data_IF_015255890991
#
_entry.id   IF_015255890991
#
_cell.length_a   1.000
_cell.length_b   1.000
_cell.length_c   1.000
_cell.angle_alpha   90.00
_cell.angle_beta   90.00
_cell.angle_gamma   90.00
#
_symmetry.space_group_name_H-M   'P 1'
#
loop_
_entity.id
_entity.type
_entity.pdbx_description
1 polymer ?
#
# COMPACT_ATOMS: atom_id res chain seq x y z
N UNK A 1 -25.81 -8.52 19.70
CA UNK A 1 -24.71 -9.09 19.07
C UNK A 1 -25.08 -10.13 17.40
N UNK A 2 -24.43 -9.07 16.67
CA UNK A 2 -24.61 -9.96 15.36
C UNK A 2 -23.67 -11.20 14.91
N UNK A 3 -24.31 -12.21 14.01
CA UNK A 3 -23.42 -13.23 13.85
C UNK A 3 -23.31 -13.37 12.02
N UNK A 4 -21.84 -13.32 12.06
CA UNK A 4 -21.30 -13.11 10.72
C UNK A 4 -20.46 -14.38 10.09
N UNK A 5 -20.67 -14.84 9.03
CA UNK A 5 -19.97 -16.10 8.80
C UNK A 5 -18.50 -15.65 8.55
N UNK A 6 -18.33 -14.98 7.90
CA UNK A 6 -16.89 -13.92 6.95
C UNK A 6 -17.13 -13.24 7.20
N UNK A 7 -16.09 -12.07 7.89
CA UNK A 7 -15.70 -10.60 8.52
C UNK A 7 -14.70 -10.20 7.01
N UNK A 8 -14.73 -9.48 6.49
CA UNK A 8 -13.34 -8.93 5.65
C UNK A 8 -13.37 -7.29 6.54
N UNK A 9 -11.72 -7.20 6.75
CA UNK A 9 -11.47 -5.84 7.72
C UNK A 9 -10.85 -5.34 6.43
N UNK A 10 -11.37 -4.42 5.50
CA UNK A 10 -10.37 -3.18 4.65
C UNK A 10 -11.06 -3.60 3.45
N UNK A 11 -10.88 -2.43 2.36
CA UNK A 11 -11.76 -2.40 0.90
C UNK A 11 -10.50 -2.08 -0.15
N UNK A 12 -9.54 -2.68 0.36
CA UNK A 12 -8.67 -2.38 -1.00
C UNK A 12 -9.14 -3.66 -1.78
N UNK A 13 -8.21 -3.77 -2.92
CA UNK A 13 -8.45 -5.16 -4.10
C UNK A 13 -8.47 -5.96 -3.90
N UNK A 14 -7.50 -5.80 -2.63
CA UNK A 14 -7.63 -7.41 -2.19
C UNK A 14 -8.80 -7.69 -1.27
N UNK A 15 -9.69 -6.77 -0.30
CA UNK A 15 -10.89 -6.51 0.33
C UNK A 15 -12.03 -7.07 -0.74
N UNK A 16 -11.84 -6.19 -1.58
CA UNK A 16 -13.11 -6.64 -2.50
C UNK A 16 -13.19 -7.38 -3.71
N UNK A 17 -11.87 -8.12 -3.23
CA UNK A 17 -11.78 -9.41 -4.68
C UNK A 17 -12.17 -10.62 -3.54
N UNK A 18 -11.66 -10.59 -2.51
CA UNK A 18 -11.97 -11.57 -1.20
C UNK A 18 -13.83 -11.84 -0.83
N UNK A 19 -14.03 -10.59 -1.13
CA UNK A 19 -15.76 -10.18 -1.05
C UNK A 19 -16.31 -10.75 -2.24
N UNK A 20 -16.00 -10.48 -3.78
CA UNK A 20 -16.59 -11.25 -5.21
C UNK A 20 -16.63 -12.39 -4.61
N UNK A 21 -15.25 -12.95 -4.72
CA UNK A 21 -15.43 -14.76 -4.32
C UNK A 21 -16.10 -15.15 -3.64
N UNK A 22 -15.91 -14.77 -1.99
CA UNK A 22 -16.84 -15.52 -1.37
C UNK A 22 -18.64 -15.42 -1.45
N UNK A 23 -18.91 -14.27 -1.95
CA UNK A 23 -20.47 -13.88 -2.56
C UNK A 23 -20.67 -15.08 -3.35
N UNK A 24 -19.63 -15.26 -4.82
CA UNK A 24 -20.16 -16.24 -5.76
C UNK A 24 -19.92 -17.83 -5.37
N UNK A 25 -19.40 -18.00 -3.97
CA UNK A 25 -19.46 -18.95 -3.08
C UNK A 25 -20.86 -19.04 -2.56
N UNK A 26 -21.60 -18.41 -2.50
CA UNK A 26 -22.95 -18.21 -1.58
C UNK A 26 -22.58 -17.84 -0.13
N UNK A 27 -21.32 -17.32 0.71
CA UNK A 27 -21.21 -17.55 2.02
C UNK A 27 -21.45 -16.05 2.64
N UNK A 28 -22.66 -15.26 1.86
CA UNK A 28 -22.84 -13.78 2.07
C UNK A 28 -21.93 -13.02 2.74
N UNK A 29 -20.60 -12.66 2.34
CA UNK A 29 -19.87 -12.05 3.25
C UNK A 29 -20.27 -10.62 3.89
N UNK A 30 -19.56 -10.28 4.97
CA UNK A 30 -19.93 -8.91 5.28
C UNK A 30 -18.29 -7.85 5.06
N UNK A 31 -18.39 -6.29 4.88
CA UNK A 31 -16.97 -6.12 3.84
C UNK A 31 -17.39 -4.69 5.23
N UNK A 32 -16.20 -4.26 6.03
CA UNK A 32 -16.02 -3.15 6.56
C UNK A 32 -14.68 -2.49 5.53
N UNK A 33 -15.40 -0.97 5.14
CA UNK A 33 -14.52 -0.46 3.95
C UNK A 33 -13.35 0.32 5.23
N UNK A 34 -13.27 0.46 6.21
CA UNK A 34 -12.61 1.06 6.78
C UNK A 34 -12.75 3.01 6.62
N UNK A 35 -11.47 3.45 7.54
CA UNK A 35 -11.44 5.14 7.16
C UNK A 35 -11.12 5.49 5.60
N UNK A 36 -10.86 4.79 4.54
CA UNK A 36 -10.34 5.21 3.38
C UNK A 36 -10.91 4.11 2.42
N UNK A 37 -12.12 4.31 2.19
CA UNK A 37 -12.96 3.10 0.88
C UNK A 37 -12.34 3.26 0.35
N UNK A 38 -11.86 2.08 -0.49
CA UNK A 38 -11.33 1.80 -1.88
C UNK A 38 -9.43 1.67 -1.58
N UNK A 39 -9.22 1.76 -0.30
CA UNK A 39 -7.83 2.08 -0.05
C UNK A 39 -6.88 2.85 -0.91
N UNK A 40 -5.22 2.31 -0.58
CA UNK A 40 -4.50 2.94 -0.70
C UNK A 40 -4.74 3.80 -2.82
N UNK A 41 -5.29 2.59 -3.35
CA UNK A 41 -5.14 3.33 -5.03
C UNK A 41 -6.63 4.59 -4.82
N UNK A 42 -6.93 4.98 -3.94
CA UNK A 42 -7.78 6.36 -3.88
C UNK A 42 -6.60 7.49 -3.92
N UNK A 43 -5.84 7.25 -3.71
CA UNK A 43 -4.79 8.73 -3.18
C UNK A 43 -3.94 8.76 -4.62
N UNK A 44 -4.46 7.69 -5.92
CA UNK A 44 -3.98 8.39 -7.15
C UNK A 44 -4.93 8.19 -7.99
N UNK A 45 -4.39 8.87 -9.31
CA UNK A 45 -5.77 9.16 -10.43
C UNK A 45 -5.50 8.02 -11.29
N UNK A 46 -4.49 8.22 -12.13
CA UNK A 46 -4.66 7.16 -13.02
C UNK A 46 -3.67 6.10 -13.16
N UNK A 47 -4.37 4.48 -13.33
CA UNK A 47 -3.68 3.24 -13.57
C UNK A 47 -3.64 2.57 -14.50
N UNK A 48 -2.73 2.27 -14.85
CA UNK A 48 -1.98 2.33 -16.34
C UNK A 48 -1.66 0.37 -16.21
N UNK A 49 -1.03 0.07 -15.26
CA UNK A 49 -0.71 -1.62 -14.80
C UNK A 49 -1.84 -2.67 -14.49
N UNK A 50 -3.06 -1.99 -13.86
CA UNK A 50 -3.67 -3.18 -14.38
C UNK A 50 -4.53 -3.52 -15.52
N UNK A 51 -4.72 -4.98 -15.36
CA UNK A 51 -4.60 -5.70 -16.80
C UNK A 51 -6.16 -5.41 -17.04
N UNK A 52 -6.78 -5.45 -18.30
CA UNK A 52 -8.32 -5.24 -18.72
C UNK A 52 -8.52 -3.72 -19.10
N UNK A 53 -7.92 -2.68 -19.21
CA UNK A 53 -7.61 -1.12 -19.58
C UNK A 53 -6.45 -0.52 -20.17
N UNK A 54 -6.65 -1.09 -21.21
CA UNK A 54 -5.69 -0.90 -22.67
C UNK A 54 -5.28 0.66 -22.72
N UNK A 55 -6.27 1.52 -22.00
CA UNK A 55 -6.09 3.04 -22.18
C UNK A 55 -5.76 3.89 -20.96
N UNK A 56 -5.66 2.45 -19.51
CA UNK A 56 -5.72 3.51 -18.15
C UNK A 56 -7.11 3.00 -17.80
N UNK A 57 -6.95 3.22 -16.39
CA UNK A 57 -8.50 3.67 -15.70
C UNK A 57 -7.98 5.01 -14.09
N UNK A 58 -9.05 5.56 -14.16
CA UNK A 58 -8.85 6.25 -13.35
C UNK A 58 -9.55 5.32 -11.88
N UNK A 59 -7.72 5.59 -10.99
CA UNK A 59 -8.11 4.92 -9.78
C UNK A 59 -9.50 4.63 -8.81
N UNK A 60 -10.51 5.76 -8.90
CA UNK A 60 -11.70 5.79 -8.20
C UNK A 60 -12.87 5.05 -9.01
N UNK A 61 -12.29 5.57 -10.03
CA UNK A 61 -13.12 4.96 -11.14
C UNK A 61 -13.33 2.47 -11.02
N UNK A 62 -12.43 2.33 -11.25
CA UNK A 62 -11.58 0.99 -10.92
C UNK A 62 -12.03 0.65 -9.74
N UNK A 63 -11.61 1.59 -8.47
CA UNK A 63 -12.46 0.84 -7.15
C UNK A 63 -14.28 0.37 -6.92
N UNK A 64 -14.60 1.91 -7.60
CA UNK A 64 -16.04 2.10 -7.53
C UNK A 64 -16.73 0.68 -7.87
N UNK A 65 -16.12 0.53 -9.30
CA UNK A 65 -16.63 -0.83 -10.37
C UNK A 65 -16.15 -1.98 -9.11
N UNK A 66 -14.83 -2.39 -8.71
CA UNK A 66 -15.05 -3.63 -7.63
C UNK A 66 -15.97 -3.81 -6.53
N UNK A 67 -16.31 -2.28 -6.07
CA UNK A 67 -17.42 -2.12 -4.74
C UNK A 67 -18.29 -2.81 -5.51
N UNK A 68 -19.31 -1.76 -6.70
CA UNK A 68 -20.10 -2.47 -7.22
C UNK A 68 -20.87 -4.06 -7.55
N UNK A 69 -19.11 -4.26 -8.00
CA UNK A 69 -19.33 -5.78 -8.52
C UNK A 69 -19.46 -6.74 -7.36
N UNK A 70 -19.06 -6.10 -6.41
CA UNK A 70 -19.30 -7.11 -4.75
C UNK A 70 -20.49 -6.76 -4.04
N UNK A 71 -21.06 -5.83 -4.28
CA UNK A 71 -22.73 -5.43 -4.09
C UNK A 71 -23.71 -6.41 -5.17
N UNK A 72 -23.16 -6.17 -5.99
CA UNK A 72 -24.54 -7.16 -6.98
C UNK A 72 -24.34 -8.35 -7.18
N UNK A 73 -23.10 -9.19 -6.02
CA UNK A 73 -22.94 -10.57 -6.15
C UNK A 73 -23.39 -10.66 -4.71
N UNK A 74 -23.93 -9.67 -4.12
CA UNK A 74 -24.61 -10.27 -2.70
C UNK A 74 -23.67 -9.87 -1.43
N UNK A 75 -22.11 -9.26 -1.38
CA UNK A 75 -21.46 -8.44 -0.60
C UNK A 75 -22.54 -7.69 0.56
N UNK A 76 -22.36 -8.16 1.82
CA UNK A 76 -22.74 -6.53 2.54
C UNK A 76 -21.93 -5.81 2.71
N UNK A 77 -21.79 -4.15 2.46
CA UNK A 77 -20.62 -3.25 2.45
C UNK A 77 -21.33 -2.35 3.31
N UNK A 78 -20.05 -1.62 4.16
CA UNK A 78 -20.28 -0.94 5.37
C UNK A 78 -19.22 -0.32 5.72
N UNK A 79 -19.60 1.23 5.65
CA UNK A 79 -18.78 2.32 5.91
C UNK A 79 -18.99 2.19 7.52
N UNK A 80 -17.17 2.99 8.08
CA UNK A 80 -16.84 2.80 9.31
C UNK A 80 -15.56 2.09 9.50
N UNK A 81 -15.27 1.74 10.87
CA UNK A 81 -13.73 1.63 11.08
C UNK A 81 -13.93 0.16 12.56
N UNK A 82 -13.66 -0.86 12.04
CA UNK A 82 -13.18 -2.08 13.49
C UNK A 82 -12.48 -1.54 14.52
N UNK A 83 -12.41 -1.38 15.73
CA UNK A 83 -11.71 -0.57 16.45
C UNK A 83 -11.21 -2.13 17.36
N UNK A 84 -11.80 -2.91 17.43
CA UNK A 84 -11.42 -4.22 18.14
C UNK A 84 -11.99 -5.26 17.81
N UNK A 85 -10.37 -6.42 17.99
CA UNK A 85 -10.88 -7.71 17.76
C UNK A 85 -10.00 -8.65 18.79
N UNK A 86 -10.92 -9.64 19.34
CA UNK A 86 -10.14 -11.04 19.80
C UNK A 86 -10.28 -12.15 19.04
N UNK A 87 -9.51 -12.81 19.28
CA UNK A 87 -8.99 -13.83 17.92
C UNK A 87 -9.12 -14.50 19.18
N UNK A 88 -8.92 -14.96 20.41
CA UNK A 88 -8.67 -16.05 20.88
C UNK A 88 -9.37 -17.43 21.26
N UNK A 89 -10.80 -17.03 20.61
CA UNK A 89 -11.86 -17.91 20.71
C UNK A 89 -12.56 -17.83 19.50
N UNK A 90 -12.94 -18.84 18.91
CA UNK A 90 -13.99 -18.85 18.03
C UNK A 90 -15.88 -19.07 18.56
N UNK A 91 -16.89 -18.54 17.48
CA UNK A 91 -16.57 -17.27 16.85
C UNK A 91 -15.64 -16.09 17.40
N UNK A 92 -15.25 -15.27 16.87
CA UNK A 92 -14.24 -14.17 17.27
C UNK A 92 -15.38 -12.73 17.40
N UNK A 93 -14.56 -11.94 18.34
CA UNK A 93 -15.01 -11.02 18.82
C UNK A 93 -15.01 -9.75 18.10
N UNK A 94 -15.72 -9.03 17.84
CA UNK A 94 -15.14 -7.96 16.74
C UNK A 94 -15.99 -6.83 17.23
N UNK A 95 -15.64 -5.27 17.59
CA UNK A 95 -16.43 -4.05 18.51
C UNK A 95 -15.86 -3.19 17.19
N UNK A 96 -17.06 -2.29 16.34
CA UNK A 96 -16.89 -1.35 15.30
C UNK A 96 -16.62 -0.08 16.04
N UNK A 97 -16.76 1.10 15.32
CA UNK A 97 -16.29 2.07 15.91
C UNK A 97 -17.73 2.85 16.24
N UNK A 98 -19.17 2.14 16.11
CA UNK A 98 -20.16 2.74 16.25
C UNK A 98 -20.47 2.06 17.67
N UNK A 99 -19.79 1.40 18.14
CA UNK A 99 -20.30 0.27 19.25
C UNK A 99 -20.79 -1.06 19.08
N UNK A 100 -21.28 -1.28 17.33
CA UNK A 100 -21.53 -2.65 17.51
C UNK A 100 -20.82 -3.51 17.64
N UNK A 101 -21.36 -4.83 18.26
CA UNK A 101 -20.80 -5.74 18.61
C UNK A 101 -20.94 -7.40 17.41
N UNK A 102 -19.81 -7.96 16.76
CA UNK A 102 -19.69 -8.54 15.87
C UNK A 102 -19.69 -9.99 16.57
N UNK A 103 -20.23 -11.31 15.86
CA UNK A 103 -19.26 -12.39 16.06
C UNK A 103 -19.00 -13.12 14.56
N UNK A 104 -17.71 -13.24 14.35
CA UNK A 104 -17.62 -14.04 13.05
C UNK A 104 -17.29 -15.60 13.27
N UNK A 105 -17.32 -16.16 12.35
CA UNK A 105 -16.43 -17.53 12.53
C UNK A 105 -15.67 -17.60 11.71
N UNK A 106 -15.41 -16.55 10.46
CA UNK A 106 -14.05 -16.66 9.86
C UNK A 106 -13.77 -15.09 9.66
N UNK A 107 -12.37 -15.04 9.58
CA UNK A 107 -11.91 -12.91 9.06
C UNK A 107 -10.85 -13.27 7.83
N UNK A 108 -11.00 -12.47 7.17
CA UNK A 108 -9.99 -11.35 6.09
C UNK A 108 -9.44 -10.35 6.76
N UNK A 109 -8.26 -10.43 6.70
CA UNK A 109 -7.09 -9.00 6.99
C UNK A 109 -6.78 -8.69 5.47
N UNK A 110 -7.66 -7.18 5.26
CA UNK A 110 -6.87 -6.85 4.31
C UNK A 110 -7.06 -5.14 4.08
N UNK A 111 -6.55 -5.03 5.52
CA UNK A 111 -6.29 -3.57 5.87
C UNK A 111 -4.90 -2.80 5.15
N UNK A 112 -4.39 -3.62 4.82
CA UNK A 112 -3.09 -3.39 3.38
C UNK A 112 -2.00 -2.91 4.41
N UNK A 113 -1.24 -1.68 3.48
CA UNK A 113 -0.45 -1.10 4.15
C UNK A 113 0.14 0.54 3.64
N UNK A 114 0.22 1.33 4.93
CA UNK A 114 0.50 2.86 4.67
C UNK A 114 2.00 3.04 4.03
N UNK A 115 2.08 4.11 2.89
CA UNK A 115 3.35 4.76 2.73
C UNK A 115 4.11 5.58 4.05
N UNK A 116 5.05 5.30 4.54
CA UNK A 116 5.33 6.24 5.56
C UNK A 116 6.03 7.59 4.48
N UNK A 117 5.55 8.77 5.10
CA UNK A 117 5.82 10.18 4.64
C UNK A 117 6.79 11.22 5.46
N UNK A 118 7.10 12.00 4.77
CA UNK A 118 8.21 13.08 5.54
C UNK A 118 7.43 14.23 7.04
N UNK A 119 6.46 14.14 6.80
CA UNK A 119 5.34 14.89 7.63
C UNK A 119 5.32 16.15 7.27
N UNK A 120 5.96 16.83 5.70
CA UNK A 120 5.98 17.82 5.41
C UNK A 120 4.97 18.74 4.85
N UNK A 121 4.25 19.59 5.05
CA UNK A 121 2.91 20.23 4.88
C UNK A 121 3.11 20.49 3.08
N UNK A 122 3.87 20.43 2.63
CA UNK A 122 4.33 20.85 1.09
C UNK A 122 4.73 19.39 0.48
N UNK A 123 4.70 18.72 1.07
CA UNK A 123 4.69 17.16 0.87
C UNK A 123 3.21 16.46 0.91
N UNK A 124 2.30 17.35 1.77
CA UNK A 124 0.88 16.52 1.56
C UNK A 124 0.28 17.26 0.79
N UNK A 125 0.42 18.78 0.17
CA UNK A 125 -0.27 19.12 -0.61
C UNK A 125 0.16 18.86 -2.11
N UNK A 126 1.21 18.32 -2.43
CA UNK A 126 1.61 17.63 -4.10
C UNK A 126 1.32 16.36 -3.67
N UNK A 127 0.90 15.79 -2.58
CA UNK A 127 0.44 13.70 -2.68
C UNK A 127 -0.80 13.83 -3.77
N UNK A 128 -0.41 12.69 -5.12
CA UNK A 128 -0.66 12.67 -5.97
C UNK A 128 -0.67 13.54 -7.12
N UNK A 129 -0.19 14.83 -6.96
CA UNK A 129 0.77 15.67 -8.06
C UNK A 129 2.01 15.61 -7.98
N UNK A 130 2.73 14.77 -7.99
CA UNK A 130 4.31 14.98 -8.00
C UNK A 130 4.69 14.15 -7.06
N UNK A 131 4.43 14.26 -5.83
CA UNK A 131 4.45 13.52 -4.98
C UNK A 131 4.01 12.10 -4.62
N UNK A 132 4.73 10.97 -4.74
CA UNK A 132 4.38 9.78 -4.86
C UNK A 132 5.85 8.64 -3.88
N UNK A 133 4.98 7.50 -3.39
CA UNK A 133 5.46 6.54 -2.85
C UNK A 133 5.31 4.84 -3.47
N UNK A 134 5.65 4.80 -5.19
CA UNK A 134 5.70 3.87 -5.45
C UNK A 134 6.15 4.34 -7.11
N UNK A 135 7.42 3.78 -7.41
CA UNK A 135 8.55 4.63 -8.19
C UNK A 135 7.61 3.52 -9.57
N UNK A 136 6.99 2.39 -9.25
CA UNK A 136 6.59 1.41 -10.36
C UNK A 136 5.43 2.02 -10.58
N UNK A 137 4.59 2.38 -10.19
CA UNK A 137 3.27 2.81 -10.32
C UNK A 137 3.32 4.05 -11.23
N UNK A 138 3.79 5.41 -10.90
CA UNK A 138 3.94 6.83 -11.40
C UNK A 138 4.96 6.93 -12.04
N UNK A 139 6.13 6.38 -11.80
CA UNK A 139 7.27 6.27 -12.69
C UNK A 139 7.69 6.25 -14.34
N UNK A 140 6.49 6.24 -14.48
CA UNK A 140 6.20 5.97 -16.58
C UNK A 140 5.57 7.28 -16.83
N UNK A 141 4.86 8.25 -15.91
CA UNK A 141 4.55 10.06 -16.13
C UNK A 141 5.46 10.99 -16.43
N UNK A 142 6.76 10.16 -15.48
CA UNK A 142 7.80 11.11 -15.15
C UNK A 142 9.23 10.81 -16.50
N UNK A 143 8.89 10.20 -17.27
CA UNK A 143 9.94 9.88 -18.60
C UNK A 143 10.65 10.84 -19.17
N UNK A 144 11.70 11.13 -19.20
CA UNK A 144 12.26 11.78 -19.84
C UNK A 144 12.57 13.54 -18.88
N UNK A 145 11.94 13.50 -17.56
CA UNK A 145 11.96 14.07 -16.79
C UNK A 145 13.04 14.34 -15.65
N UNK A 146 12.95 15.02 -15.01
CA UNK A 146 14.01 14.79 -13.70
C UNK A 146 13.18 14.70 -12.39
N UNK A 147 13.61 13.51 -11.53
CA UNK A 147 12.94 13.11 -10.04
C UNK A 147 13.89 13.03 -8.70
N UNK A 148 13.10 13.25 -7.76
CA UNK A 148 14.27 12.83 -6.89
C UNK A 148 13.39 12.00 -5.81
N UNK A 149 14.62 11.27 -5.10
CA UNK A 149 14.16 9.88 -4.77
C UNK A 149 14.67 9.75 -3.27
N UNK A 150 13.74 9.92 -1.85
CA UNK A 150 13.86 10.00 -1.02
C UNK A 150 14.72 8.89 -0.25
N UNK A 151 15.61 8.27 0.12
CA UNK A 151 15.90 6.92 1.00
C UNK A 151 16.83 6.50 0.28
N UNK A 152 17.62 5.74 2.06
CA UNK A 152 18.99 5.06 1.28
C UNK A 152 19.27 4.03 1.45
N UNK A 153 17.92 2.66 1.80
CA UNK A 153 18.00 1.29 2.04
C UNK A 153 17.76 0.69 -0.20
N UNK A 154 17.28 -0.59 0.43
CA UNK A 154 17.87 -1.56 -0.65
C UNK A 154 16.45 -1.23 -1.48
N UNK A 155 15.17 -0.75 -0.78
CA UNK A 155 13.86 -0.29 -1.60
C UNK A 155 14.12 1.01 -2.65
N UNK A 156 14.71 2.29 -1.76
CA UNK A 156 15.20 3.16 -2.55
C UNK A 156 16.55 3.07 -3.90
N UNK A 157 17.54 1.97 -3.60
CA UNK A 157 18.37 2.08 -4.49
C UNK A 157 17.40 1.56 -5.88
N UNK A 158 16.14 0.49 -5.58
CA UNK A 158 15.94 -0.17 -6.29
C UNK A 158 15.02 0.68 -7.22
N UNK A 159 14.28 1.82 -6.39
CA UNK A 159 13.45 2.70 -7.13
C UNK A 159 13.90 3.45 -8.06
N UNK A 160 15.41 3.92 -7.48
CA UNK A 160 15.94 4.95 -8.10
C UNK A 160 16.24 4.36 -9.33
N UNK A 161 17.25 3.34 -9.45
CA UNK A 161 17.65 2.34 -10.51
C UNK A 161 16.36 2.34 -11.80
N UNK A 162 15.02 2.06 -11.14
CA UNK A 162 13.99 2.06 -12.13
C UNK A 162 13.68 3.35 -12.76
N UNK A 163 13.57 4.02 -11.54
CA UNK A 163 13.45 5.68 -12.59
C UNK A 163 14.50 6.31 -13.30
N UNK A 164 15.68 5.71 -12.65
CA UNK A 164 16.89 5.80 -13.97
C UNK A 164 16.41 5.76 -15.48
N UNK A 165 16.20 4.47 -15.64
CA UNK A 165 15.94 3.78 -16.83
C UNK A 165 14.31 4.40 -17.69
N UNK A 166 13.47 5.63 -17.24
CA UNK A 166 12.88 6.17 -17.55
C UNK A 166 13.19 7.78 -18.11
N UNK A 167 13.50 8.26 -16.57
CA UNK A 167 13.97 9.85 -16.13
C UNK A 167 15.24 10.00 -17.10
N UNK A 168 15.04 11.51 -16.83
CA UNK A 168 16.55 12.00 -17.30
C UNK A 168 17.10 11.94 -16.50
N UNK A 169 17.35 12.57 -15.12
CA UNK A 169 18.01 12.51 -13.95
C UNK A 169 17.49 12.17 -12.79
N UNK A 170 18.03 11.27 -12.11
CA UNK A 170 17.31 10.87 -10.51
C UNK A 170 18.35 11.32 -9.72
N UNK A 171 17.68 12.15 -8.54
CA UNK A 171 18.57 12.81 -7.53
C UNK A 171 17.79 11.61 -6.47
N UNK A 172 19.10 10.99 -5.65
CA UNK A 172 19.08 10.47 -4.06
C UNK A 172 19.02 11.39 -3.03
N UNK A 173 18.44 11.70 -2.62
CA UNK A 173 18.21 12.80 -1.06
C UNK A 173 18.48 11.16 -0.16
N UNK A 174 19.88 11.36 0.69
CA UNK A 174 20.30 10.69 1.31
C UNK A 174 20.40 11.28 3.05
N UNK A 175 20.12 10.71 3.83
CA UNK A 175 20.41 12.14 5.26
C UNK A 175 21.45 11.24 5.82
N UNK A 176 22.14 10.22 5.74
CA UNK A 176 22.87 9.15 6.23
C UNK A 176 24.14 9.78 5.13
N UNK A 177 25.83 10.01 5.75
CA UNK A 177 26.79 10.07 4.65
C UNK A 177 26.94 8.35 3.71
N UNK A 178 26.03 7.22 3.90
CA UNK A 178 26.41 6.12 3.32
C UNK A 178 24.62 5.32 2.96
N UNK A 179 24.69 4.58 1.95
CA UNK A 179 23.41 3.92 1.51
C UNK A 179 23.72 2.36 2.68
N UNK A 180 22.46 2.28 3.15
CA UNK A 180 21.97 1.16 3.98
C UNK A 180 21.92 -0.08 3.21
N UNK A 181 21.84 0.21 1.97
CA UNK A 181 21.39 -1.03 0.47
C UNK A 181 22.67 -1.89 0.81
N UNK A 182 22.39 -3.15 0.26
CA UNK A 182 23.37 -4.24 0.16
C UNK A 182 24.32 -3.93 -1.05
N UNK A 183 25.80 -4.27 -1.09
CA UNK A 183 26.82 -3.73 -1.64
C UNK A 183 26.27 -3.91 -2.88
N UNK A 184 25.47 -5.03 -3.83
CA UNK A 184 25.16 -4.89 -5.07
C UNK A 184 24.36 -3.92 -5.53
N UNK A 185 22.80 -3.63 -4.55
CA UNK A 185 22.43 -2.38 -4.99
C UNK A 185 22.96 -1.01 -4.76
N UNK A 186 24.02 -0.47 -3.94
CA UNK A 186 24.91 0.45 -3.51
C UNK A 186 25.56 0.25 -5.04
N UNK A 187 26.54 -0.51 -5.92
CA UNK A 187 27.18 -0.50 -6.55
C UNK A 187 26.19 -0.44 -7.87
N UNK A 188 24.85 -0.61 -7.77
CA UNK A 188 24.34 -0.60 -9.20
C UNK A 188 23.61 0.93 -9.47
N UNK A 189 23.70 1.76 -8.35
CA UNK A 189 23.10 2.95 -8.27
C UNK A 189 24.85 3.51 -8.54
N UNK A 190 25.94 3.79 -7.83
CA UNK A 190 26.92 3.95 -8.46
C UNK A 190 27.30 3.80 -9.87
N UNK A 191 27.11 2.58 -10.48
CA UNK A 191 26.89 2.74 -11.64
C UNK A 191 26.24 2.96 -12.78
N UNK A 192 25.02 3.48 -12.23
CA UNK A 192 23.77 4.34 -13.17
C UNK A 192 24.15 5.68 -13.17
N UNK A 193 24.95 6.15 -14.54
CA UNK A 193 25.43 7.36 -14.72
C UNK A 193 24.30 8.82 -14.37
N UNK A 194 23.10 8.27 -14.91
CA UNK A 194 22.49 9.44 -14.21
C UNK A 194 21.35 9.48 -12.97
N UNK A 195 22.42 8.89 -11.84
CA UNK A 195 21.87 9.17 -10.50
C UNK A 195 23.05 9.95 -9.50
N UNK A 196 22.27 10.54 -8.89
CA UNK A 196 23.38 11.41 -8.16
C UNK A 196 22.76 11.45 -7.04
N UNK A 197 23.72 10.88 -6.21
CA UNK A 197 23.32 10.63 -4.71
C UNK A 197 23.60 11.92 -4.08
N UNK A 198 22.78 12.30 -3.07
CA UNK A 198 23.28 13.62 -2.05
C UNK A 198 23.44 13.34 -0.90
N UNK A 199 24.55 13.07 -0.61
CA UNK A 199 24.27 12.44 1.39
C UNK A 199 24.24 13.29 1.89
N UNK A 200 23.76 13.32 2.96
CA UNK A 200 23.71 14.60 4.26
C UNK A 200 22.51 15.47 3.83
N UNK A 201 21.81 15.12 3.31
CA UNK A 201 20.95 16.01 2.73
C UNK A 201 19.41 15.67 3.46
N UNK A 202 18.71 16.15 3.63
CA UNK A 202 17.19 16.53 4.36
C UNK A 202 16.63 17.07 3.45
N UNK A 203 15.39 16.71 3.05
CA UNK A 203 14.20 17.56 2.44
C UNK A 203 13.36 18.59 3.40
N UNK A 204 13.82 19.65 2.97
CA UNK A 204 13.39 20.98 3.23
C UNK A 204 11.84 21.51 3.37
N UNK A 205 11.46 21.19 1.58
CA UNK A 205 10.16 21.84 1.27
C UNK A 205 10.27 21.14 -0.28
N UNK A 206 9.03 21.03 -0.63
CA UNK A 206 8.68 19.96 -1.75
C UNK A 206 7.98 21.61 -2.39
N UNK A 207 8.63 22.15 -3.98
CA UNK A 207 7.89 23.13 -4.36
C UNK A 207 7.12 22.91 -5.55
N UNK A 208 6.29 23.85 -5.67
CA UNK A 208 5.14 23.30 -6.62
C UNK A 208 3.80 24.47 -6.97
N UNK A 209 3.00 24.47 -7.99
CA UNK A 209 2.00 25.26 -8.08
C UNK A 209 0.94 23.89 -8.06
N UNK A 210 -0.67 25.00 -8.16
CA UNK A 210 -1.83 23.90 -7.70
C UNK A 210 -2.09 23.70 -9.51
N UNK A 211 -1.45 23.94 -10.73
CA UNK A 211 -1.83 23.42 -12.13
C UNK A 211 -0.91 22.65 -12.38
N UNK A 212 0.13 22.85 -11.75
CA UNK A 212 1.49 21.26 -12.51
C UNK A 212 1.71 20.81 -11.81
N UNK A 213 1.94 20.46 -10.17
CA UNK A 213 1.76 19.77 -9.36
C UNK A 213 3.31 20.36 -8.56
N UNK A 214 4.16 19.47 -8.78
CA UNK A 214 5.66 19.40 -8.31
C UNK A 214 6.07 19.76 -9.23
N UNK A 215 7.18 21.16 -8.79
CA UNK A 215 8.47 22.15 -10.01
C UNK A 215 9.74 21.78 -9.15
N UNK A 216 9.65 21.57 -7.84
CA UNK A 216 11.04 21.09 -7.44
C UNK A 216 11.37 20.76 -5.96
N UNK A 217 12.67 20.96 -5.67
CA UNK A 217 12.60 20.61 -4.16
C UNK A 217 13.84 20.85 -3.23
N UNK A 218 13.30 21.70 -2.31
CA UNK A 218 14.62 22.85 -1.58
C UNK A 218 14.89 21.20 -0.60
N UNK A 219 16.32 21.06 -0.44
CA UNK A 219 17.09 20.08 -0.01
C UNK A 219 18.61 20.83 1.25
N UNK A 220 18.60 20.68 2.46
CA UNK A 220 19.55 21.09 3.02
C UNK A 220 20.33 20.04 3.63
N UNK A 221 21.44 20.66 3.59
CA UNK A 221 22.64 19.73 3.86
C UNK A 221 22.74 19.77 5.56
N UNK A 222 23.74 18.92 6.09
CA UNK A 222 23.75 18.79 7.64
C UNK A 222 24.45 19.71 8.21
N UNK A 223 25.49 20.50 7.36
CA UNK A 223 26.15 21.43 7.54
C UNK A 223 25.72 23.41 7.79
N UNK A 224 24.24 23.01 6.64
CA UNK A 224 23.56 24.03 6.45
C UNK A 224 23.29 24.92 4.82
N UNK A 225 23.86 23.96 4.25
CA UNK A 225 23.90 24.08 2.66
C UNK A 225 22.72 23.69 2.33
N UNK A 226 22.18 25.05 1.36
CA UNK A 226 20.83 24.83 1.24
C UNK A 226 20.99 24.12 -0.68
N UNK A 227 20.26 23.59 -0.99
CA UNK A 227 20.47 24.09 -2.57
C UNK A 227 18.67 23.55 -2.80
N UNK A 228 18.24 23.64 -4.02
CA UNK A 228 16.87 23.70 -5.30
C UNK A 228 16.89 22.83 -5.70
N UNK A 229 16.65 21.86 -6.05
CA UNK A 229 16.85 21.22 -7.47
C UNK A 229 15.09 21.35 -7.88
N UNK A 230 15.71 21.29 -9.68
CA UNK A 230 14.40 21.35 -10.33
C UNK A 230 13.81 19.84 -10.88
N UNK A 231 12.80 19.59 -10.49
CA UNK A 231 12.26 18.23 -10.82
C UNK A 231 10.66 18.10 -10.92
N UNK A 232 10.32 17.09 -11.63
CA UNK A 232 8.55 16.87 -11.91
C UNK A 232 8.21 16.04 -11.15
N UNK A 233 8.68 15.17 -10.85
CA UNK A 233 8.03 14.21 -9.53
C UNK A 233 9.53 13.62 -8.08
N UNK A 234 8.67 13.77 -7.20
CA UNK A 234 9.30 13.40 -6.17
C UNK A 234 8.82 12.00 -5.30
N UNK A 235 9.79 10.99 -4.74
CA UNK A 235 9.18 9.65 -4.76
C UNK A 235 10.35 9.39 -3.49
N UNK A 236 9.17 8.86 -2.43
CA UNK A 236 9.46 8.94 -1.36
C UNK A 236 9.88 7.41 -1.03
N UNK A 237 10.66 6.79 -0.77
CA UNK A 237 11.38 5.07 -0.50
C UNK A 237 11.90 5.11 0.38
N UNK A 238 11.29 5.09 1.83
CA UNK A 238 10.97 5.46 3.01
C UNK A 238 11.22 4.39 3.79
N UNK A 239 9.98 3.56 3.28
CA UNK A 239 9.16 2.28 3.72
C UNK A 239 7.72 2.35 4.13
N UNK A 240 7.09 1.32 4.50
CA UNK A 240 5.92 0.91 4.32
C UNK A 240 5.36 0.67 6.03
N UNK A 241 4.09 1.17 6.63
CA UNK A 241 3.98 0.47 7.65
C UNK A 241 2.36 -0.36 7.59
N UNK A 242 2.71 -1.79 7.86
CA UNK A 242 1.27 -2.59 7.27
C UNK A 242 0.49 -2.18 8.47
N UNK A 243 -0.75 -2.17 8.54
CA UNK A 243 -1.51 -1.44 9.30
C UNK A 243 -2.51 -2.80 10.08
N UNK A 244 -1.51 -3.36 10.73
CA UNK A 244 -1.60 -4.44 11.66
C UNK A 244 -1.97 -4.03 13.16
N UNK A 245 -2.40 -3.01 13.74
CA UNK A 245 -2.12 -2.30 14.73
C UNK A 245 -3.60 -3.10 16.01
N UNK A 246 -4.20 -3.43 15.43
CA UNK A 246 -5.41 -4.11 15.91
C UNK A 246 -5.54 -5.71 16.16
N UNK A 247 -4.31 -6.09 15.83
CA UNK A 247 -3.92 -7.61 15.87
C UNK A 247 -2.69 -7.80 16.84
N UNK A 248 -1.88 -7.21 17.34
CA UNK A 248 -1.23 -6.87 17.88
C UNK A 248 -1.27 -7.77 19.15
N UNK A 249 -0.05 -8.57 19.28
CA UNK A 249 0.14 -9.66 20.75
C UNK A 249 -1.29 -11.00 20.14
N UNK A 250 -1.72 -11.22 18.67
CA UNK A 250 -2.97 -12.09 18.38
C UNK A 250 -2.26 -13.00 17.35
N UNK A 251 -2.03 -12.04 16.42
CA UNK A 251 -0.83 -12.91 15.61
C UNK A 251 0.47 -12.85 15.17
N UNK A 252 1.06 -13.63 14.48
CA UNK A 252 2.44 -13.93 14.14
C UNK A 252 2.72 -12.85 13.06
N UNK A 253 3.47 -11.86 13.36
CA UNK A 253 4.02 -10.66 12.66
C UNK A 253 5.84 -10.79 12.28
N UNK A 254 6.09 -10.36 11.12
CA UNK A 254 7.43 -10.43 10.81
C UNK A 254 8.25 -9.65 11.56
N UNK A 255 9.23 -9.22 11.24
CA UNK A 255 9.90 -8.01 12.15
C UNK A 255 9.93 -6.99 11.80
N UNK A 256 9.22 -6.61 10.15
CA UNK A 256 8.52 -5.44 10.08
C UNK A 256 7.16 -4.93 10.43
N UNK A 257 6.56 -5.89 11.10
CA UNK A 257 5.17 -6.38 11.04
C UNK A 257 4.38 -6.78 10.41
N UNK A 258 4.77 -7.14 9.03
CA UNK A 258 3.25 -7.92 8.38
C UNK A 258 2.87 -9.04 8.82
N UNK A 259 1.93 -9.64 8.79
CA UNK A 259 1.38 -10.48 9.42
C UNK A 259 1.70 -11.54 8.29
N UNK A 260 2.52 -12.82 9.00
CA UNK A 260 2.71 -13.78 8.69
C UNK A 260 1.61 -15.55 8.48
N UNK A 261 1.72 -15.39 6.96
CA UNK A 261 1.12 -16.67 6.32
C UNK A 261 1.67 -18.00 6.19
N UNK A 262 0.91 -18.80 5.92
CA UNK A 262 1.59 -20.34 5.75
C UNK A 262 2.12 -19.98 4.06
N UNK A 263 3.23 -20.81 3.85
CA UNK A 263 3.87 -20.44 2.09
C UNK A 263 2.61 -21.06 1.19
N UNK A 264 2.50 -20.10 0.01
CA UNK A 264 1.65 -20.44 -0.73
C UNK A 264 0.01 -20.31 -0.22
N UNK A 265 0.23 -19.75 0.73
CA UNK A 265 -1.59 -19.57 1.04
C UNK A 265 -1.87 -18.50 1.63
N UNK A 266 -3.26 -17.77 2.17
CA UNK A 266 -3.41 -16.89 3.44
C UNK A 266 -3.79 -16.84 4.57
N UNK A 267 -3.42 -18.15 5.14
CA UNK A 267 -3.89 -18.75 6.67
C UNK A 267 -2.57 -17.66 7.39
N UNK A 268 -3.25 -17.68 8.65
CA UNK A 268 -2.46 -16.95 9.79
C UNK A 268 -1.97 -17.95 10.60
N UNK A 269 -1.44 -17.43 11.85
CA UNK A 269 -0.98 -18.31 12.94
C UNK A 269 -2.33 -19.07 13.80
N UNK A 270 -3.21 -18.23 13.02
CA UNK A 270 -4.61 -18.58 13.95
C UNK A 270 -5.61 -18.86 12.81
N UNK A 271 -6.44 -20.57 13.11
CA UNK A 271 -7.57 -20.86 12.49
C UNK A 271 -7.99 -20.17 12.04
N UNK A 272 -9.09 -20.09 10.75
CA UNK A 272 -9.91 -19.35 10.97
C UNK A 272 -9.72 -17.80 10.39
N UNK A 273 -8.73 -17.14 10.59
CA UNK A 273 -8.11 -16.48 10.03
C UNK A 273 -7.51 -16.16 9.07
N UNK A 274 -7.72 -15.16 8.09
CA UNK A 274 -6.80 -14.95 6.70
C UNK A 274 -6.24 -13.61 6.89
N UNK A 275 -4.86 -13.01 5.89
CA UNK A 275 -4.41 -11.97 5.65
C UNK A 275 -4.59 -12.22 4.21
N UNK A 276 -4.64 -11.03 3.20
CA UNK A 276 -4.72 -10.72 1.79
C UNK A 276 -4.25 -9.26 1.68
N UNK A 277 -2.93 -8.71 0.68
CA UNK A 277 -2.85 -7.61 0.41
C UNK A 277 -1.36 -7.50 0.83
N UNK A 278 -1.35 -5.96 1.12
CA UNK A 278 0.13 -5.51 1.63
C UNK A 278 0.03 -5.16 2.77
N UNK A 279 -1.20 -6.02 3.72
CA UNK A 279 -0.96 -6.35 5.12
C UNK A 279 0.35 -7.11 5.48
N UNK A 280 0.03 -8.61 4.24
CA UNK A 280 1.00 -9.69 4.57
C UNK A 280 1.88 -9.79 3.53
N UNK A 281 2.34 -8.62 2.40
CA UNK A 281 2.99 -8.67 0.86
C UNK A 281 4.26 -7.18 1.81
N UNK A 282 5.41 -7.40 2.05
CA UNK A 282 6.19 -6.46 1.94
C UNK A 282 6.56 -5.68 0.78
N UNK A 283 6.90 -7.08 -0.11
CA UNK A 283 7.67 -6.74 -1.40
C UNK A 283 6.90 -6.10 -2.45
N UNK A 284 5.41 -6.48 -3.32
CA UNK A 284 5.45 -6.39 -4.18
C UNK A 284 4.64 -4.84 -4.26
N UNK A 285 3.40 -5.02 -3.15
CA UNK A 285 2.51 -3.88 -3.39
C UNK A 285 1.92 -3.08 -4.65
N UNK A 286 1.43 -3.98 -5.30
CA UNK A 286 0.81 -3.84 -6.27
C UNK A 286 -1.12 -4.47 -6.28
N UNK A 287 -1.92 -3.45 -7.27
CA UNK A 287 -3.22 -3.69 -7.17
C UNK A 287 -3.41 -5.28 -7.63
N UNK A 288 -2.91 -5.74 -8.71
CA UNK A 288 -2.87 -6.63 -9.10
C UNK A 288 -2.65 -7.71 -8.01
N UNK A 289 -1.62 -7.77 -7.22
CA UNK A 289 -1.01 -8.83 -6.53
C UNK A 289 -2.03 -8.68 -5.17
N UNK A 290 -2.80 -7.70 -4.50
CA UNK A 290 -3.46 -7.17 -3.70
C UNK A 290 -4.79 -8.20 -4.04
N UNK A 291 -5.37 -7.89 -5.31
CA UNK A 291 -6.77 -8.59 -5.65
C UNK A 291 -6.65 -9.88 -5.79
N UNK A 292 -5.06 -10.15 -6.58
CA UNK A 292 -5.03 -12.02 -6.55
C UNK A 292 -4.87 -12.94 -5.46
N UNK A 293 -4.48 -11.77 -3.97
CA UNK A 293 -3.84 -12.56 -2.79
C UNK A 293 -5.18 -12.67 -2.01
N UNK A 294 -6.38 -12.12 -2.32
CA UNK A 294 -7.70 -11.67 -1.97
C UNK A 294 -8.34 -12.99 -2.57
N UNK A 295 -8.68 -13.19 -3.67
CA UNK A 295 -8.99 -14.54 -4.36
C UNK A 295 -8.73 -15.67 -3.50
N UNK A 296 -6.84 -15.86 -3.49
CA UNK A 296 -6.49 -16.89 -2.17
C UNK A 296 -6.87 -16.84 -1.14
N UNK A 297 -7.14 -16.01 -0.96
CA UNK A 297 -7.92 -15.82 1.16
C UNK A 297 -9.19 -16.19 0.97
N UNK A 298 -10.49 -15.67 -0.04
CA UNK A 298 -11.56 -15.93 0.10
C UNK A 298 -11.70 -17.50 -0.44
N UNK A 299 -11.07 -18.34 -1.08
CA UNK A 299 -10.76 -19.85 -1.40
C UNK A 299 -10.37 -20.30 -0.15
N UNK A 300 -9.32 -19.93 0.27
CA UNK A 300 -9.01 -20.76 1.55
C UNK A 300 -10.38 -20.84 2.64
N UNK A 301 -10.55 -19.43 2.97
CA UNK A 301 -11.63 -19.29 4.04
C UNK A 301 -13.34 -20.28 3.52
N UNK A 302 -13.58 -20.14 2.21
CA UNK A 302 -14.32 -21.11 1.74
C UNK A 302 -14.25 -22.84 2.08
N UNK A 303 -12.62 -23.18 1.81
CA UNK A 303 -12.48 -24.68 2.00
C UNK A 303 -13.01 -24.52 3.43
N UNK A 304 -12.60 -23.65 4.66
CA UNK A 304 -12.22 -23.81 5.77
C UNK A 304 -13.68 -23.70 6.27
N UNK A 305 -14.87 -22.85 6.14
CA UNK A 305 -16.29 -23.27 6.17
C UNK A 305 -17.10 -24.04 5.84
N UNK A 306 -16.12 -25.32 5.09
CA UNK A 306 -17.37 -26.21 4.64
C UNK A 306 -16.62 -28.08 4.99
N UNK A 307 -15.29 -27.55 5.97
CA UNK A 307 -15.04 -28.38 6.80
C UNK A 307 -16.09 -28.77 8.07
#
# INVERSE_FOLDING_TARGET
MEKIKTLIIGSGPAGYTAAIYLSRSNLAPVLYEGIQPGGQLTTTTQIENYPGFADGIDANELMTAMRKQAENLGTTIRTGSITKVDLKARPFHIETEDGTEIEAESLIIATGASAKYLGLPSELKFRGQGVSACATCDGFFYRKRDVAVVGGGDTACEEATYLASLCRQVYMIVRKPFLRASQAMQQRVFDTPNIEVLFEYNTAEVLGDDMMGVTGVKVRKTDGTERTLDIAGFFLAIGHHPNTELFDGQLELDEEGYIKVEPGTSKTSVEGVFAAGDVKDPHYRQAIAAAGSGCVAALDCERFLRK
#
